data_IF_162638158130
#
_entry.id   IF_162638158130
#
_cell.length_a   1.000
_cell.length_b   1.000
_cell.length_c   1.000
_cell.angle_alpha   90.00
_cell.angle_beta   90.00
_cell.angle_gamma   90.00
#
_symmetry.space_group_name_H-M   'P 1'
#
loop_
_entity.id
_entity.type
_entity.pdbx_description
1 polymer ?
#
# COMPACT_ATOMS: atom_id res chain seq x y z
N UNK A 1 -55.16 20.23 13.65
CA UNK A 1 -54.37 19.35 13.51
C UNK A 1 -53.13 19.19 12.71
N UNK A 2 -52.02 18.71 13.86
CA UNK A 2 -50.49 19.52 13.85
C UNK A 2 -49.80 18.17 12.71
N UNK A 3 -49.42 18.43 11.76
CA UNK A 3 -48.61 17.14 10.58
C UNK A 3 -47.30 17.09 11.40
N UNK A 4 -46.87 16.06 12.03
CA UNK A 4 -45.81 16.22 12.94
C UNK A 4 -44.95 15.02 11.91
N UNK A 5 -44.09 16.45 10.98
CA UNK A 5 -42.85 15.42 9.71
C UNK A 5 -41.92 14.88 10.61
N UNK A 6 -42.11 13.54 10.40
CA UNK A 6 -40.58 12.45 11.49
C UNK A 6 -39.62 12.66 9.99
N UNK A 7 -38.49 13.47 10.87
CA UNK A 7 -37.57 14.12 10.12
C UNK A 7 -36.58 12.33 10.20
N UNK A 8 -36.88 11.45 9.07
CA UNK A 8 -35.59 10.51 9.10
C UNK A 8 -34.34 11.06 9.07
N UNK A 9 -33.72 10.38 9.89
CA UNK A 9 -31.92 10.62 10.39
C UNK A 9 -31.80 9.64 9.55
N UNK A 10 -30.98 10.62 8.52
CA UNK A 10 -29.99 9.85 7.16
C UNK A 10 -28.74 8.74 8.59
N UNK A 11 -28.49 7.44 8.18
CA UNK A 11 -27.77 6.55 8.49
C UNK A 11 -26.87 7.64 7.24
N UNK A 12 -26.01 7.64 8.05
CA UNK A 12 -24.29 7.74 7.68
C UNK A 12 -23.50 6.45 7.66
N UNK A 13 -23.87 6.22 6.07
CA UNK A 13 -23.35 5.14 5.47
C UNK A 13 -21.74 5.40 6.81
N UNK A 14 -20.72 4.21 7.02
CA UNK A 14 -19.85 4.27 7.59
C UNK A 14 -18.67 5.01 6.08
N UNK A 15 -18.14 6.07 6.56
CA UNK A 15 -17.17 6.13 5.46
C UNK A 15 -16.21 4.93 4.98
N UNK A 16 -15.93 4.62 3.75
CA UNK A 16 -14.70 3.27 3.77
C UNK A 16 -13.24 3.82 3.74
N UNK A 17 -12.82 3.21 4.62
CA UNK A 17 -11.59 3.22 4.74
C UNK A 17 -10.43 3.24 3.77
N UNK A 18 -11.05 2.54 2.90
CA UNK A 18 -9.99 2.31 2.09
C UNK A 18 -10.55 2.96 0.12
N UNK A 19 -10.39 3.20 -0.61
CA UNK A 19 -10.82 3.47 -1.82
C UNK A 19 -11.63 2.11 -2.66
N UNK A 20 -12.14 1.70 -3.55
CA UNK A 20 -12.17 0.79 -4.33
C UNK A 20 -10.79 0.11 -5.13
N UNK A 21 -10.18 -1.10 -5.29
CA UNK A 21 -9.22 -1.17 -6.19
C UNK A 21 -9.36 -1.46 -7.49
N UNK A 22 -8.79 -0.74 -8.78
CA UNK A 22 -8.62 -1.13 -9.94
C UNK A 22 -7.77 -2.13 -10.43
N UNK A 23 -7.79 -3.73 -10.40
CA UNK A 23 -6.44 -4.10 -10.78
C UNK A 23 -5.86 -3.70 -12.21
N UNK A 24 -6.84 -3.62 -13.53
CA UNK A 24 -6.38 -3.25 -14.50
C UNK A 24 -5.22 -1.79 -14.48
N UNK A 25 -5.08 -1.06 -13.53
CA UNK A 25 -4.30 0.30 -13.24
C UNK A 25 -2.95 -0.37 -12.94
N UNK A 26 -2.62 -1.32 -12.47
CA UNK A 26 -1.96 -1.97 -11.69
C UNK A 26 -1.12 -3.14 -12.52
N UNK A 27 -2.28 -3.83 -13.06
CA UNK A 27 -1.20 -5.47 -13.45
C UNK A 27 -0.19 -5.39 -14.80
N UNK A 28 0.75 -5.84 -14.51
CA UNK A 28 1.59 -5.61 -15.53
C UNK A 28 1.96 -4.28 -16.26
N UNK A 29 2.26 -3.53 -15.89
CA UNK A 29 2.37 -2.17 -15.42
C UNK A 29 4.16 -1.99 -15.38
N UNK A 30 4.57 -1.07 -16.31
CA UNK A 30 5.95 -0.63 -16.06
C UNK A 30 6.01 1.23 -15.63
N UNK A 31 6.31 1.16 -14.14
CA UNK A 31 6.97 2.71 -13.48
C UNK A 31 8.10 3.23 -13.51
N UNK A 32 8.46 4.07 -14.68
CA UNK A 32 9.63 4.98 -14.11
C UNK A 32 9.37 5.91 -13.13
N UNK A 33 10.09 5.67 -11.76
CA UNK A 33 10.05 6.97 -10.88
C UNK A 33 11.66 7.62 -10.81
N UNK A 34 11.00 8.71 -10.84
CA UNK A 34 12.46 9.38 -10.82
C UNK A 34 12.03 10.50 -9.33
N UNK A 35 12.54 10.30 -8.57
CA UNK A 35 13.04 11.03 -7.17
C UNK A 35 10.95 10.44 -6.42
N UNK A 36 10.43 10.02 -6.84
CA UNK A 36 9.10 9.47 -6.47
C UNK A 36 9.12 9.88 -4.82
N UNK A 37 8.97 10.62 -3.99
CA UNK A 37 8.92 11.10 -2.75
C UNK A 37 7.68 10.37 -1.66
N UNK A 38 8.26 9.91 -0.76
CA UNK A 38 7.65 8.82 0.49
C UNK A 38 8.43 9.26 1.92
N UNK A 39 7.35 9.20 3.02
CA UNK A 39 7.56 8.89 4.47
C UNK A 39 8.05 7.83 4.56
N UNK A 40 9.22 7.30 5.51
CA UNK A 40 9.53 5.78 5.81
C UNK A 40 9.46 5.45 7.16
N UNK A 41 8.92 4.36 7.44
CA UNK A 41 8.83 3.97 8.67
C UNK A 41 9.32 2.04 8.96
N UNK A 42 9.84 1.84 10.26
CA UNK A 42 10.27 0.53 10.18
C UNK A 42 9.13 0.12 11.30
N UNK A 43 8.94 -1.27 11.33
CA UNK A 43 8.22 -1.83 12.64
C UNK A 43 9.37 -3.24 12.80
N UNK A 44 9.19 -3.76 14.26
CA UNK A 44 9.67 -4.77 14.43
C UNK A 44 8.76 -6.05 13.79
N UNK A 45 9.60 -7.10 13.40
CA UNK A 45 8.82 -8.34 13.04
C UNK A 45 9.37 -9.42 12.91
N UNK A 46 8.60 -10.50 13.68
CA UNK A 46 9.29 -11.63 13.68
C UNK A 46 8.58 -12.77 12.87
N UNK A 47 9.78 -13.42 11.89
CA UNK A 47 9.57 -14.13 11.11
C UNK A 47 9.28 -13.53 9.90
N UNK A 48 9.08 -12.24 9.70
CA UNK A 48 8.36 -11.42 9.02
C UNK A 48 6.81 -11.09 9.33
N UNK A 49 6.74 -11.35 10.37
CA UNK A 49 5.34 -11.16 11.11
C UNK A 49 5.46 -9.86 11.67
N UNK A 50 4.79 -8.70 11.70
CA UNK A 50 4.37 -7.73 11.94
C UNK A 50 3.39 -7.72 13.31
N UNK A 51 3.74 -7.57 14.60
CA UNK A 51 3.06 -7.12 15.65
C UNK A 51 1.58 -6.15 15.29
N UNK A 52 0.49 -6.62 14.91
CA UNK A 52 -0.83 -5.91 14.21
C UNK A 52 -0.95 -4.58 14.86
N UNK A 53 -0.78 -4.39 16.48
CA UNK A 53 -1.21 -3.01 17.10
C UNK A 53 0.03 -2.21 16.94
N UNK A 54 0.98 -2.93 16.53
CA UNK A 54 2.47 -1.70 16.14
C UNK A 54 2.75 -1.22 15.10
N UNK A 55 2.23 -2.06 13.97
CA UNK A 55 1.88 -1.26 12.43
C UNK A 55 0.62 -0.81 12.54
N UNK A 56 -0.49 -1.06 13.10
CA UNK A 56 -1.76 -0.31 12.66
C UNK A 56 -1.14 1.42 13.37
N UNK A 57 -1.10 1.31 14.85
CA UNK A 57 -0.27 2.58 15.00
C UNK A 57 0.79 3.70 14.33
N UNK A 58 1.67 2.52 13.53
CA UNK A 58 2.92 2.77 12.78
C UNK A 58 2.12 3.91 11.62
N UNK A 59 1.18 3.26 10.84
CA UNK A 59 0.77 3.62 9.65
C UNK A 59 -0.22 4.92 9.97
N UNK A 60 -1.32 4.36 10.86
CA UNK A 60 -2.11 5.82 11.60
C UNK A 60 -1.17 7.62 11.70
N UNK A 61 0.03 6.56 12.11
CA UNK A 61 1.08 8.14 12.61
C UNK A 61 1.59 8.70 11.21
N UNK A 62 1.63 7.67 10.22
CA UNK A 62 2.40 8.16 8.97
C UNK A 62 1.43 8.86 8.16
N UNK A 63 -0.11 8.19 8.22
CA UNK A 63 -0.99 8.67 7.61
C UNK A 63 -1.35 10.36 8.09
N UNK A 64 -1.33 10.22 9.38
CA UNK A 64 -1.70 11.47 10.33
C UNK A 64 -0.85 12.44 9.94
N UNK A 65 0.79 12.27 9.53
CA UNK A 65 1.64 13.61 9.32
C UNK A 65 1.60 14.10 7.98
N UNK A 66 1.15 12.90 7.30
CA UNK A 66 1.14 13.56 5.77
C UNK A 66 0.13 14.31 5.51
N UNK A 67 -1.58 13.75 5.98
CA UNK A 67 -2.48 14.71 6.10
C UNK A 67 -2.58 16.08 6.79
N UNK A 68 -1.43 16.04 7.82
CA UNK A 68 -1.42 17.40 8.69
C UNK A 68 -0.47 18.67 8.05
N UNK A 69 0.12 17.78 7.24
CA UNK A 69 1.27 18.29 6.25
C UNK A 69 0.23 19.16 4.56
N UNK A 70 -0.91 18.43 4.68
CA UNK A 70 -1.46 18.29 3.10
C UNK A 70 -0.61 17.79 1.80
N UNK A 71 0.46 16.98 2.43
CA UNK A 71 1.29 16.02 1.16
C UNK A 71 0.82 14.34 1.19
N UNK A 72 -0.48 14.31 1.38
CA UNK A 72 -1.28 12.97 0.70
C UNK A 72 -1.88 13.97 -0.58
N UNK A 73 -1.36 12.62 -1.87
CA UNK A 73 -2.14 12.51 -2.73
C UNK A 73 -3.70 13.09 -2.32
N UNK A 74 -3.88 13.91 -3.45
CA UNK A 74 -5.96 14.25 -3.70
C UNK A 74 -6.58 13.17 -3.96
N UNK A 75 -6.04 11.93 -5.07
CA UNK A 75 -6.54 11.24 -5.33
C UNK A 75 -6.29 10.04 -4.59
N UNK A 76 -6.95 9.10 -3.73
CA UNK A 76 -6.83 8.39 -2.78
C UNK A 76 -6.39 7.09 -3.60
N UNK A 77 -6.64 7.18 -4.57
CA UNK A 77 -6.28 5.78 -5.80
C UNK A 77 -4.45 5.60 -5.59
N UNK A 78 -4.05 6.67 -5.83
CA UNK A 78 -2.97 7.18 -5.99
C UNK A 78 -1.70 6.86 -5.01
N UNK A 79 -2.53 6.52 -3.95
CA UNK A 79 -1.53 6.48 -2.68
C UNK A 79 -0.93 5.78 -2.11
N UNK A 80 0.14 4.68 -2.28
CA UNK A 80 0.64 3.88 -2.08
C UNK A 80 1.40 3.57 -0.26
N UNK A 81 1.38 2.86 0.07
CA UNK A 81 1.74 2.45 1.10
C UNK A 81 2.38 1.19 1.00
N UNK A 82 3.45 1.40 0.61
CA UNK A 82 4.90 -0.03 0.13
C UNK A 82 5.38 -0.88 1.58
N UNK A 83 5.12 -2.10 1.99
CA UNK A 83 5.80 -2.89 2.35
C UNK A 83 7.16 -3.99 2.03
N UNK A 84 8.44 -3.50 2.36
CA UNK A 84 9.25 -3.99 2.21
C UNK A 84 10.46 -5.02 3.19
N UNK A 85 10.58 -6.07 3.59
CA UNK A 85 10.91 -6.72 4.28
C UNK A 85 12.78 -7.08 4.41
N UNK A 86 13.72 -6.03 4.67
CA UNK A 86 15.13 -6.63 4.67
C UNK A 86 15.83 -7.51 5.52
N UNK A 87 14.74 -8.12 6.27
CA UNK A 87 14.74 -8.99 7.01
C UNK A 87 13.65 -10.24 7.88
N UNK A 88 13.92 -11.17 8.76
CA UNK A 88 12.80 -11.55 9.25
C UNK A 88 12.67 -10.50 10.08
N UNK A 89 13.61 -9.70 11.05
CA UNK A 89 12.83 -9.23 12.25
C UNK A 89 12.99 -7.38 12.11
N UNK A 90 12.49 -6.95 10.77
CA UNK A 90 12.19 -6.06 10.50
C UNK A 90 11.63 -5.55 9.26
N UNK A 91 10.34 -5.24 9.28
CA UNK A 91 9.20 -4.69 8.37
C UNK A 91 9.84 -2.89 7.50
N UNK A 92 9.94 -2.69 6.72
CA UNK A 92 10.03 -1.03 6.07
C UNK A 92 8.82 -0.56 5.68
N UNK A 93 7.96 0.41 5.98
CA UNK A 93 7.06 1.18 5.71
C UNK A 93 7.61 2.30 4.60
N UNK A 94 6.63 2.78 3.85
CA UNK A 94 7.00 3.65 2.31
C UNK A 94 5.75 4.20 2.07
N UNK A 95 5.08 5.58 2.51
CA UNK A 95 3.97 5.53 2.51
C UNK A 95 4.05 7.18 1.28
N UNK A 96 3.44 6.71 -0.05
CA UNK A 96 3.86 8.06 -0.71
C UNK A 96 3.82 9.39 -0.52
N UNK A 97 3.93 10.30 -1.26
CA UNK A 97 3.72 11.78 -0.54
C UNK A 97 4.33 12.78 -1.27
N UNK A 98 2.92 14.09 -1.94
CA UNK A 98 3.34 14.91 -2.94
C UNK A 98 4.81 16.12 -2.16
N UNK A 99 4.86 16.19 -1.22
CA UNK A 99 5.98 16.61 -0.83
C UNK A 99 6.84 16.72 0.69
N UNK A 100 7.66 17.28 0.88
CA UNK A 100 8.33 16.75 2.00
C UNK A 100 7.58 17.17 3.39
N UNK A 101 7.45 15.72 4.30
CA UNK A 101 6.85 15.85 5.68
C UNK A 101 7.48 16.82 6.83
N UNK A 102 7.21 17.11 7.65
CA UNK A 102 8.31 17.59 8.79
C UNK A 102 8.30 16.61 9.76
N UNK A 103 9.15 16.62 10.30
CA UNK A 103 9.31 15.59 11.00
C UNK A 103 9.27 13.74 11.03
N UNK A 104 9.50 13.68 9.77
CA UNK A 104 8.70 12.48 8.79
C UNK A 104 10.63 11.98 8.25
N UNK A 105 10.40 10.96 8.75
CA UNK A 105 11.78 10.39 7.64
C UNK A 105 11.47 10.58 6.78
N UNK A 106 12.15 11.53 5.38
CA UNK A 106 11.54 11.52 4.31
C UNK A 106 12.51 10.85 3.54
N UNK A 107 12.11 9.93 1.86
CA UNK A 107 12.87 9.28 1.16
C UNK A 107 12.26 9.33 0.32
N UNK A 108 13.40 8.93 -1.19
CA UNK A 108 12.42 8.94 -2.27
C UNK A 108 13.44 7.79 -2.99
N UNK A 109 12.38 7.29 -3.69
CA UNK A 109 12.61 5.34 -4.75
C UNK A 109 13.08 6.35 -6.09
N UNK A 110 13.78 5.70 -6.93
CA UNK A 110 13.79 5.48 -8.32
C UNK A 110 14.53 5.08 -8.98
N UNK A 111 14.20 4.65 -9.90
CA UNK A 111 14.00 3.54 -10.83
C UNK A 111 13.02 2.92 -11.66
N UNK A 112 12.93 1.53 -12.06
CA UNK A 112 12.29 1.27 -13.20
C UNK A 112 11.56 0.26 -12.19
N UNK A 113 9.86 -0.06 -11.91
CA UNK A 113 9.62 -0.79 -11.40
C UNK A 113 8.48 -1.88 -12.10
N UNK A 114 8.31 -2.72 -11.79
CA UNK A 114 7.34 -3.56 -12.64
C UNK A 114 6.22 -4.16 -11.67
N UNK A 115 5.12 -3.86 -12.40
CA UNK A 115 3.98 -4.03 -11.21
C UNK A 115 3.13 -5.21 -11.58
N UNK A 116 2.61 -6.28 -10.84
CA UNK A 116 1.63 -7.35 -10.61
C UNK A 116 0.44 -7.73 -9.50
N UNK A 117 -0.39 -7.45 -9.87
CA UNK A 117 -1.59 -7.53 -9.34
C UNK A 117 -2.19 -9.27 -8.99
N UNK A 118 -1.95 -9.64 -7.76
CA UNK A 118 -2.78 -10.79 -7.03
C UNK A 118 -3.63 -10.94 -5.98
N UNK A 119 -4.45 -12.27 -5.93
CA UNK A 119 -5.63 -11.96 -5.16
C UNK A 119 -4.99 -13.24 -4.35
N UNK A 120 -4.87 -13.05 -2.78
CA UNK A 120 -5.16 -14.00 -2.21
C UNK A 120 -4.42 -13.73 -0.62
N UNK A 121 -4.36 -14.81 0.17
CA UNK A 121 -4.16 -14.66 1.52
C UNK A 121 -2.65 -14.39 2.15
N UNK A 122 -2.86 -13.33 2.96
CA UNK A 122 -0.86 -12.89 3.04
C UNK A 122 0.08 -13.93 3.07
N UNK A 123 -0.51 -14.54 3.71
CA UNK A 123 0.68 -16.10 3.58
C UNK A 123 1.30 -16.86 2.15
N UNK A 124 0.62 -16.41 1.51
CA UNK A 124 1.20 -16.50 -0.21
C UNK A 124 1.68 -15.86 -0.86
N UNK A 125 2.59 -14.64 -0.30
CA UNK A 125 3.17 -13.76 -0.95
C UNK A 125 4.61 -14.43 -0.87
N UNK A 126 5.46 -15.64 -0.84
CA UNK A 126 6.49 -15.80 -0.88
C UNK A 126 5.88 -17.09 -2.73
N UNK A 127 4.73 -17.44 -2.38
CA UNK A 127 4.40 -17.97 -4.22
C UNK A 127 3.89 -17.08 -5.11
N UNK A 128 3.76 -15.91 -4.57
CA UNK A 128 3.45 -14.44 -5.66
C UNK A 128 4.56 -13.95 -6.11
N UNK A 129 5.61 -13.96 -4.83
CA UNK A 129 6.93 -13.59 -5.36
C UNK A 129 7.72 -14.67 -6.60
N UNK A 130 7.71 -16.14 -6.52
CA UNK A 130 7.99 -16.51 -7.63
C UNK A 130 6.94 -16.43 -8.91
N UNK A 131 5.68 -16.61 -8.60
CA UNK A 131 5.08 -16.37 -9.92
C UNK A 131 5.70 -14.55 -10.99
N UNK A 132 5.94 -14.05 -10.04
CA UNK A 132 6.41 -12.76 -10.25
C UNK A 132 8.30 -12.81 -10.99
N UNK A 133 9.12 -13.56 -10.07
CA UNK A 133 9.94 -13.94 -10.99
C UNK A 133 10.32 -14.39 -12.05
N UNK A 134 9.11 -15.49 -12.25
CA UNK A 134 8.87 -16.15 -13.53
C UNK A 134 8.68 -15.36 -14.47
N UNK A 135 7.70 -14.49 -14.59
CA UNK A 135 6.95 -13.44 -14.96
C UNK A 135 7.81 -12.71 -15.65
N UNK A 136 9.39 -11.88 -14.90
CA UNK A 136 10.19 -11.21 -15.25
C UNK A 136 11.59 -11.95 -16.60
N UNK A 137 11.74 -13.42 -16.15
CA UNK A 137 12.34 -14.38 -16.57
C UNK A 137 12.00 -14.51 -18.01
N UNK A 138 10.41 -14.31 -18.42
CA UNK A 138 10.51 -14.55 -19.90
C UNK A 138 10.49 -12.96 -20.28
N UNK A 139 10.70 -11.94 -19.78
CA UNK A 139 10.98 -10.45 -20.54
C UNK A 139 12.92 -10.19 -19.88
N UNK A 140 13.63 -11.44 -19.75
CA UNK A 140 14.72 -10.88 -19.13
C UNK A 140 15.53 -10.12 -18.22
N UNK A 141 14.83 -10.03 -17.23
CA UNK A 141 14.55 -8.80 -16.12
C UNK A 141 14.53 -10.10 -14.82
N UNK A 142 15.26 -9.15 -13.52
CA UNK A 142 15.64 -9.46 -12.67
C UNK A 142 14.93 -8.79 -11.44
N UNK A 143 14.64 -8.97 -10.68
CA UNK A 143 14.03 -8.24 -9.03
C UNK A 143 15.47 -7.53 -8.41
N UNK A 144 15.81 -6.99 -8.60
CA UNK A 144 16.69 -6.04 -7.38
C UNK A 144 16.25 -6.04 -5.68
N UNK A 145 15.08 -5.84 -5.81
CA UNK A 145 14.09 -5.37 -4.64
C UNK A 145 12.56 -5.51 -5.01
N UNK A 146 12.08 -6.08 -3.91
CA UNK A 146 10.31 -5.98 -4.06
C UNK A 146 9.80 -5.28 -2.72
N UNK A 147 8.44 -4.74 -3.72
CA UNK A 147 7.93 -3.67 -2.48
C UNK A 147 6.58 -4.45 -2.71
N UNK A 148 5.40 -4.70 -1.53
CA UNK A 148 3.98 -4.91 -1.19
C UNK A 148 3.36 -3.94 -0.99
N UNK A 149 2.26 -3.47 -2.04
CA UNK A 149 1.02 -2.80 -1.43
C UNK A 149 0.02 -3.41 -1.57
N UNK A 150 -0.85 -3.62 0.10
CA UNK A 150 -1.92 -4.22 0.24
C UNK A 150 -3.35 -3.21 -0.11
N UNK A 151 -3.68 -3.40 -1.24
CA UNK A 151 -4.89 -2.79 -1.90
C UNK A 151 -6.39 -2.20 -0.17
N UNK A 152 -6.34 -3.24 0.19
CA UNK A 152 -7.38 -3.27 1.16
C UNK A 152 -6.57 -3.52 2.35
N UNK A 153 -7.22 -3.26 3.82
CA UNK A 153 -7.14 -3.40 4.93
C UNK A 153 -8.12 -4.31 5.32
N UNK A 154 -7.48 -5.01 6.39
CA UNK A 154 -8.41 -6.50 6.55
C UNK A 154 -9.90 -6.55 6.55
N UNK A 155 -10.44 -5.60 7.03
CA UNK A 155 -11.76 -5.09 7.02
C UNK A 155 -12.57 -5.56 5.61
N UNK A 156 -11.94 -4.60 4.82
CA UNK A 156 -12.18 -4.09 3.65
C UNK A 156 -12.12 -5.49 2.62
N UNK A 157 -10.70 -5.81 2.58
CA UNK A 157 -10.42 -7.16 2.32
C UNK A 157 -12.05 -8.16 2.46
N UNK A 158 -12.16 -8.21 3.73
CA UNK A 158 -13.33 -9.07 3.91
C UNK A 158 -14.87 -8.39 3.52
N UNK A 159 -15.15 -7.49 3.39
CA UNK A 159 -15.86 -6.80 2.64
C UNK A 159 -16.30 -6.80 1.40
N UNK A 160 -15.44 -6.59 0.22
CA UNK A 160 -15.01 -6.89 -1.16
C UNK A 160 -15.05 -8.19 -1.36
N UNK A 161 -14.51 -9.22 -0.35
CA UNK A 161 -14.68 -11.03 -1.33
C UNK A 161 -13.08 -11.12 -1.55
N UNK A 162 -12.28 -9.70 -1.63
CA UNK A 162 -10.54 -9.53 -2.35
C UNK A 162 -10.04 -9.33 -1.79
N UNK A 163 -8.95 -9.93 -1.74
CA UNK A 163 -7.54 -9.49 -0.99
C UNK A 163 -6.21 -9.20 -1.95
N UNK A 164 -6.67 -7.99 -2.49
CA UNK A 164 -5.44 -8.02 -3.44
C UNK A 164 -4.18 -7.24 -3.11
N UNK A 165 -2.90 -7.71 -3.36
CA UNK A 165 -1.71 -7.46 -3.81
C UNK A 165 -1.13 -6.74 -4.54
N UNK A 166 -0.61 -5.77 -4.47
CA UNK A 166 0.59 -5.04 -6.04
C UNK A 166 2.04 -5.40 -5.35
N UNK A 167 2.54 -6.29 -6.21
CA UNK A 167 3.36 -6.33 -6.16
C UNK A 167 4.75 -5.76 -7.13
N UNK A 168 5.64 -4.76 -6.37
CA UNK A 168 6.09 -4.02 -7.28
C UNK A 168 8.00 -4.47 -7.64
N UNK A 169 8.37 -4.88 -8.61
CA UNK A 169 9.80 -5.45 -8.13
C UNK A 169 10.38 -4.58 -9.08
N UNK A 170 11.26 -3.80 -8.16
CA UNK A 170 12.60 -2.75 -8.55
C UNK A 170 13.62 -3.86 -9.92
N UNK A 171 13.85 -3.33 -11.05
CA UNK A 171 14.36 -3.84 -12.04
C UNK A 171 15.50 -3.51 -12.21
N UNK A 172 16.92 -3.87 -12.69
CA UNK A 172 17.96 -2.89 -13.05
C UNK A 172 17.94 -2.60 -14.52
N UNK A 173 18.06 -1.65 -14.53
CA UNK A 173 18.50 -1.04 -16.07
C UNK A 173 19.53 -1.94 -17.04
#
# INVERSE_FOLDING_TARGET
METIVKESKGKQEPKECCPLFHPEKWDKKTFNWDHKKFIKASVPTLFHMPFPPLLGKKITKMMKMAEDSNNLDSDKEEILLLFADPSPFKSELYLSVTAKVPNAENTDLSGTFISKVFDGAYKAIPKFINQMDDYLKQQNKKANNYYVHYAYCPKCAKKEGHNYMVLFAEVGK
#
